data_IF_564341651804
#
_entry.id   IF_564341651804
#
_cell.length_a   1.000
_cell.length_b   1.000
_cell.length_c   1.000
_cell.angle_alpha   90.00
_cell.angle_beta   90.00
_cell.angle_gamma   90.00
#
_symmetry.space_group_name_H-M   'P 1'
#
loop_
_entity.id
_entity.type
_entity.pdbx_description
1 polymer ?
#
# COMPACT_ATOMS: atom_id res chain seq x y z
N UNK A 1 -12.00 -5.13 -7.51
CA UNK A 1 -11.47 -4.39 -6.86
C UNK A 1 -12.40 -3.61 -5.87
N UNK A 2 -14.04 -2.82 -6.56
CA UNK A 2 -15.01 -2.17 -5.45
C UNK A 2 -15.17 -2.44 -4.52
N UNK A 3 -15.52 -4.04 -3.96
CA UNK A 3 -15.82 -4.44 -2.73
C UNK A 3 -14.03 -4.59 -2.14
N UNK A 4 -13.01 -4.57 -2.91
CA UNK A 4 -11.71 -4.51 -1.90
C UNK A 4 -11.80 -3.53 -1.15
N UNK A 5 -11.76 -2.23 -2.15
CA UNK A 5 -11.64 -0.86 -1.66
C UNK A 5 -12.13 -0.39 -0.64
N UNK A 6 -14.10 -1.02 -0.50
CA UNK A 6 -14.71 -0.39 0.26
C UNK A 6 -14.46 -1.10 1.45
N UNK A 7 -14.03 -2.63 1.45
CA UNK A 7 -13.30 -3.58 2.67
C UNK A 7 -12.23 -2.75 3.29
N UNK A 8 -11.39 -2.51 2.68
CA UNK A 8 -10.24 -1.70 2.80
C UNK A 8 -10.49 0.08 3.50
N UNK A 9 -11.56 0.52 3.57
CA UNK A 9 -12.26 1.83 3.54
C UNK A 9 -12.85 1.33 4.62
N UNK A 10 -13.70 0.07 5.13
CA UNK A 10 -14.05 0.07 6.76
C UNK A 10 -13.39 -0.46 7.44
N UNK A 11 -11.88 -1.06 7.33
CA UNK A 11 -11.77 -2.00 8.50
C UNK A 11 -10.20 -0.83 8.44
N UNK A 12 -10.08 -0.52 7.69
CA UNK A 12 -8.24 0.40 7.87
C UNK A 12 -8.34 1.74 7.55
N UNK A 13 -7.81 2.82 8.30
CA UNK A 13 -7.18 3.84 8.17
C UNK A 13 -7.08 4.37 6.64
N UNK A 14 -7.64 4.08 5.46
CA UNK A 14 -7.32 4.61 4.20
C UNK A 14 -7.39 5.66 3.61
N UNK A 15 -6.26 6.65 3.39
CA UNK A 15 -6.59 7.68 2.37
C UNK A 15 -6.10 7.66 1.30
N UNK A 16 -6.74 8.80 0.08
CA UNK A 16 -5.56 9.00 -1.01
C UNK A 16 -5.83 8.05 -1.71
N UNK A 17 -6.99 7.24 -1.66
CA UNK A 17 -7.36 6.39 -2.61
C UNK A 17 -7.44 7.04 -4.28
N UNK A 18 -6.53 6.58 -5.34
CA UNK A 18 -6.38 6.82 -6.48
C UNK A 18 -6.68 5.56 -7.52
N UNK A 19 -7.49 5.63 -8.45
CA UNK A 19 -7.70 4.95 -9.68
C UNK A 19 -6.84 5.94 -10.35
N UNK A 20 -5.38 4.92 -10.88
CA UNK A 20 -4.52 5.74 -12.16
C UNK A 20 -4.75 5.23 -13.84
N UNK A 21 -5.13 4.18 -13.43
CA UNK A 21 -5.75 3.57 -14.73
C UNK A 21 -6.56 2.15 -14.24
N UNK A 22 -6.70 1.30 -15.80
CA UNK A 22 -8.08 0.54 -15.07
C UNK A 22 -7.58 -1.13 -14.19
N UNK A 23 -5.69 -0.99 -14.22
CA UNK A 23 -5.56 -2.24 -13.65
C UNK A 23 -3.86 -1.33 -12.86
N UNK A 24 -4.40 -0.27 -12.01
CA UNK A 24 -3.41 0.23 -11.34
C UNK A 24 -4.46 0.89 -10.32
N UNK A 25 -4.12 0.39 -9.24
CA UNK A 25 -4.56 1.46 -8.07
C UNK A 25 -3.58 1.56 -6.91
N UNK A 26 -4.05 3.07 -6.25
CA UNK A 26 -2.87 3.55 -5.33
C UNK A 26 -3.84 3.39 -3.59
N UNK A 27 -2.61 3.08 -2.72
CA UNK A 27 -4.07 3.96 -1.71
C UNK A 27 -2.58 4.86 -0.54
N UNK A 28 -2.99 5.47 0.24
CA UNK A 28 -2.33 5.60 1.89
C UNK A 28 -2.80 5.04 3.01
N UNK A 29 -1.89 4.38 3.82
CA UNK A 29 -2.49 3.76 5.04
C UNK A 29 -1.26 3.99 6.07
N UNK A 30 -2.14 4.31 7.09
CA UNK A 30 -1.00 4.38 8.45
C UNK A 30 0.22 3.50 8.91
N UNK A 31 1.34 4.11 9.04
CA UNK A 31 2.61 2.88 9.34
C UNK A 31 2.28 2.25 10.20
N UNK A 32 1.41 1.80 10.98
CA UNK A 32 0.91 0.86 12.26
C UNK A 32 -0.07 -0.11 11.48
N UNK A 33 -0.52 0.21 10.40
CA UNK A 33 -1.88 -0.97 9.56
C UNK A 33 -0.86 -1.47 8.70
N UNK A 34 0.15 -1.32 8.07
CA UNK A 34 0.77 -1.94 6.71
C UNK A 34 0.59 -3.56 6.57
N UNK A 35 1.22 -4.12 7.73
CA UNK A 35 0.94 -5.94 8.42
C UNK A 35 -0.15 -5.99 8.06
N UNK A 36 -1.18 -5.46 8.56
CA UNK A 36 -2.48 -5.72 8.85
C UNK A 36 -3.16 -5.82 6.84
N UNK A 37 -2.85 -4.40 6.25
CA UNK A 37 -3.00 -4.09 5.09
C UNK A 37 -2.58 -5.17 4.32
N UNK A 38 -1.19 -5.45 3.98
CA UNK A 38 -0.48 -6.05 3.62
C UNK A 38 -0.99 -7.61 3.51
N UNK A 39 -1.07 -8.11 4.63
CA UNK A 39 -1.92 -9.68 4.47
C UNK A 39 -3.07 -9.58 4.56
N UNK A 40 -3.98 -8.86 4.61
CA UNK A 40 -5.47 -8.65 4.10
C UNK A 40 -5.96 -8.42 2.41
N UNK A 41 -4.55 -8.05 2.13
CA UNK A 41 -4.39 -8.01 0.20
C UNK A 41 -3.85 -9.26 -0.11
N UNK A 42 -3.00 -9.72 0.55
CA UNK A 42 -2.10 -11.15 -0.03
C UNK A 42 -3.39 -12.33 0.46
N UNK A 43 -3.70 -12.34 1.61
CA UNK A 43 -4.48 -13.75 1.72
C UNK A 43 -5.94 -14.19 1.74
N UNK A 44 -6.31 -12.41 1.69
CA UNK A 44 -8.20 -12.28 1.10
C UNK A 44 -8.34 -11.74 -0.17
N UNK A 45 -7.52 -10.74 -0.63
CA UNK A 45 -7.54 -10.07 -2.03
C UNK A 45 -6.82 -10.41 -3.48
N UNK A 46 -5.89 -11.72 -3.28
CA UNK A 46 -5.26 -12.41 -4.20
C UNK A 46 -3.97 -11.29 -4.75
N UNK A 47 -3.54 -10.49 -4.28
CA UNK A 47 -2.38 -9.91 -4.61
C UNK A 47 -1.18 -10.30 -3.62
N UNK A 48 -0.29 -11.34 -4.54
CA UNK A 48 0.04 -12.38 -3.63
C UNK A 48 1.61 -12.07 -4.18
N UNK A 49 1.68 -11.48 -5.40
CA UNK A 49 3.16 -10.90 -5.48
C UNK A 49 3.74 -9.71 -5.13
N UNK A 50 4.74 -9.45 -4.68
CA UNK A 50 5.48 -8.00 -4.39
C UNK A 50 6.17 -7.79 -5.71
N UNK A 51 5.49 -7.09 -6.22
CA UNK A 51 6.45 -6.24 -7.70
C UNK A 51 7.72 -5.75 -7.24
N UNK A 52 7.52 -4.67 -6.45
CA UNK A 52 8.76 -4.25 -6.14
C UNK A 52 8.33 -3.47 -4.63
N UNK A 53 9.96 -3.38 -4.11
CA UNK A 53 9.40 -2.08 -2.23
C UNK A 53 10.29 -0.52 -2.90
N UNK A 54 9.90 0.29 -2.86
CA UNK A 54 10.44 1.48 -3.36
C UNK A 54 10.34 2.48 -2.06
N UNK A 55 11.26 3.56 -1.99
CA UNK A 55 11.33 4.66 -0.49
C UNK A 55 11.89 6.00 -1.61
N UNK A 56 11.02 6.45 -1.71
CA UNK A 56 11.18 8.04 -2.26
C UNK A 56 11.70 8.88 -0.80
N UNK A 57 12.35 9.48 -1.18
CA UNK A 57 12.65 10.49 -0.43
C UNK A 57 11.74 11.82 -0.94
N UNK A 58 11.07 12.61 0.30
CA UNK A 58 10.18 13.46 0.07
C UNK A 58 10.98 14.42 1.37
N UNK A 59 11.71 15.00 0.25
CA UNK A 59 12.89 16.16 1.07
C UNK A 59 12.06 17.56 1.42
N UNK A 60 10.90 17.86 0.69
CA UNK A 60 10.22 18.94 1.32
C UNK A 60 9.45 18.85 2.22
N UNK A 61 8.62 18.01 2.82
CA UNK A 61 7.53 17.24 3.73
C UNK A 61 8.75 16.70 4.99
N UNK A 62 10.18 16.60 5.01
CA UNK A 62 10.29 16.06 5.35
C UNK A 62 10.34 14.56 5.90
N UNK A 63 9.90 13.69 4.82
CA UNK A 63 9.29 12.47 5.33
C UNK A 63 9.94 11.46 3.88
N UNK A 64 9.75 10.17 4.27
CA UNK A 64 10.37 9.22 3.07
C UNK A 64 8.77 8.77 2.61
N UNK A 65 8.94 8.43 1.48
CA UNK A 65 7.36 7.35 1.39
C UNK A 65 7.72 6.21 1.01
N UNK A 66 7.33 5.35 1.48
CA UNK A 66 7.80 3.71 0.71
C UNK A 66 6.58 3.03 0.06
N UNK A 67 6.61 2.69 -0.61
CA UNK A 67 5.72 1.72 -2.13
C UNK A 67 5.41 0.57 -2.01
N UNK A 68 4.61 -0.33 -1.60
CA UNK A 68 4.77 -2.13 -1.68
C UNK A 68 4.23 -1.71 -2.84
N UNK A 69 4.35 -2.34 -4.17
CA UNK A 69 3.40 -2.64 -5.10
C UNK A 69 3.00 -4.19 -5.43
N UNK A 70 1.96 -4.22 -5.14
CA UNK A 70 1.41 -5.79 -5.39
C UNK A 70 0.89 -5.63 -6.39
N UNK A 71 1.37 -6.96 -7.21
CA UNK A 71 0.36 -7.84 -8.53
C UNK A 71 -0.54 -8.79 -8.00
N UNK A 72 -1.70 -9.00 -8.37
CA UNK A 72 -2.35 -9.99 -8.73
C UNK A 72 -2.80 -10.50 -10.17
N UNK A 73 -2.39 -11.73 -10.04
CA UNK A 73 -2.54 -12.57 -11.04
C UNK A 73 -3.79 -12.75 -11.47
N UNK A 74 -5.02 -13.03 -10.44
CA UNK A 74 -6.23 -13.13 -10.44
C UNK A 74 -6.98 -11.89 -11.19
N UNK A 75 -7.03 -10.49 -10.55
CA UNK A 75 -7.49 -9.60 -10.66
C UNK A 75 -6.53 -9.07 -12.26
N UNK A 76 -5.24 -9.31 -12.52
CA UNK A 76 -4.20 -8.74 -13.37
C UNK A 76 -4.12 -7.59 -13.21
N UNK A 77 -4.10 -6.73 -12.11
CA UNK A 77 -4.11 -5.24 -11.55
C UNK A 77 -2.99 -4.57 -10.51
N UNK A 78 -2.07 -4.21 -10.50
CA UNK A 78 -1.16 -3.66 -9.78
C UNK A 78 -1.83 -2.16 -8.69
N UNK A 79 -1.32 -2.93 -7.37
CA UNK A 79 -1.83 -2.10 -6.31
C UNK A 79 -0.87 -1.58 -5.53
N UNK A 80 -0.76 -0.10 -5.16
CA UNK A 80 0.25 0.58 -4.43
C UNK A 80 -0.38 1.16 -3.34
N UNK A 81 0.18 0.27 -2.05
CA UNK A 81 0.26 0.97 -0.89
C UNK A 81 1.39 1.55 -0.45
N UNK A 82 0.83 2.85 0.15
CA UNK A 82 2.07 3.87 0.39
C UNK A 82 1.95 3.92 1.79
N UNK A 83 2.99 4.01 2.35
CA UNK A 83 3.24 4.63 3.39
C UNK A 83 4.14 6.25 3.79
N UNK A 84 3.70 7.08 4.50
CA UNK A 84 4.77 7.84 4.78
C UNK A 84 5.48 7.74 6.32
N UNK A 85 6.96 7.89 6.15
CA UNK A 85 7.54 7.65 6.88
C UNK A 85 8.30 8.92 7.77
N UNK A 86 8.47 9.06 8.93
CA UNK A 86 8.68 10.62 9.82
C UNK A 86 10.55 10.55 9.25
N UNK A 87 11.43 11.40 8.53
CA UNK A 87 12.44 11.22 8.12
C UNK A 87 13.51 11.40 9.82
N UNK A 88 13.31 11.79 10.70
CA UNK A 88 13.85 11.60 12.05
C UNK A 88 13.57 10.37 12.70
N UNK A 89 12.94 9.44 12.36
CA UNK A 89 12.25 8.62 12.85
C UNK A 89 12.17 7.29 11.73
N UNK A 90 12.75 7.30 10.68
CA UNK A 90 13.12 6.21 9.71
C UNK A 90 12.89 4.58 9.98
N UNK A 91 11.84 4.26 10.76
CA UNK A 91 12.08 3.09 10.97
C UNK A 91 10.99 2.49 10.04
N UNK A 92 10.99 1.37 9.79
CA UNK A 92 10.11 0.29 9.61
C UNK A 92 9.63 -1.05 9.93
N UNK A 93 8.45 -1.61 9.96
CA UNK A 93 9.10 -3.30 10.17
C UNK A 93 9.17 -3.68 8.65
N UNK A 94 9.83 -4.70 8.71
CA UNK A 94 9.89 -5.82 7.83
C UNK A 94 8.51 -6.13 7.54
N UNK A 95 8.30 -6.83 6.62
CA UNK A 95 7.56 -7.62 6.17
C UNK A 95 7.96 -8.98 5.32
N UNK A 96 8.56 -9.60 5.95
CA UNK A 96 9.51 -10.60 5.29
C UNK A 96 9.26 -11.70 7.00
#
# INVERSE_FOLDING_TARGET
>A
MKDILTNLEQNFAVSNIEKKRDDLYFINVEKKQIISVLTYLKDYAEFTHLAFLQAVDRIEENQFQLTYMLYSFQHKTNFAVRVLVKRDKAKMISIL
#
